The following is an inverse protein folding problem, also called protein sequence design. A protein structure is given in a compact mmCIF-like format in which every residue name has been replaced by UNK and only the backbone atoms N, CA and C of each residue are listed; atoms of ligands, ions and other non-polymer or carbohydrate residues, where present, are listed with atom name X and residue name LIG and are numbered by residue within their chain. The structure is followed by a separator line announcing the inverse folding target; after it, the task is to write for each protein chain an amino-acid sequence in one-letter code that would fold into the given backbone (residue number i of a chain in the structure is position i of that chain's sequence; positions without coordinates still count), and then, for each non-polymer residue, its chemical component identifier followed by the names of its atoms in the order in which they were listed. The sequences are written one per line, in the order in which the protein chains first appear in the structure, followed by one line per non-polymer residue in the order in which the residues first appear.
data_IF_142341815558
#
_entry.id   IF_142341815558
#
_cell.length_a   1.000
_cell.length_b   1.000
_cell.length_c   1.000
_cell.angle_alpha   90.00
_cell.angle_beta   90.00
_cell.angle_gamma   90.00
#
_symmetry.space_group_name_H-M   'P 1'
#
loop_
_entity.id
_entity.type
_entity.pdbx_description
1 polymer ?
#
# COMPACT_ATOMS: atom_id res chain seq x y z
N UNK A 1 -17.87 -11.24 -23.70
CA UNK A 1 -19.54 -11.94 -23.14
C UNK A 1 -19.58 -13.26 -23.79
N UNK A 2 -19.07 -14.60 -22.72
CA UNK A 2 -19.48 -15.61 -22.79
C UNK A 2 -20.53 -15.78 -22.61
N UNK A 3 -21.75 -16.65 -24.08
CA UNK A 3 -23.09 -17.22 -24.43
C UNK A 3 -23.41 -17.88 -22.88
N UNK A 4 -24.30 -17.75 -22.08
CA UNK A 4 -25.04 -18.42 -21.21
C UNK A 4 -25.31 -20.16 -21.66
N UNK A 5 -25.16 -19.94 -22.91
CA UNK A 5 -25.75 -21.03 -23.57
C UNK A 5 -25.46 -22.88 -23.81
N UNK A 6 -23.85 -22.74 -23.35
CA UNK A 6 -23.31 -24.08 -23.83
C UNK A 6 -23.14 -24.67 -22.80
N UNK A 7 -24.18 -24.02 -21.12
CA UNK A 7 -23.78 -25.12 -20.10
C UNK A 7 -25.05 -26.01 -19.69
N UNK A 8 -25.80 -26.35 -20.57
CA UNK A 8 -27.01 -26.66 -20.23
C UNK A 8 -26.72 -28.27 -20.86
N UNK A 9 -26.97 -29.11 -20.52
CA UNK A 9 -27.83 -30.65 -20.54
C UNK A 9 -26.94 -31.83 -20.68
N UNK A 10 -25.97 -32.22 -20.55
CA UNK A 10 -25.48 -33.67 -21.27
C UNK A 10 -24.31 -33.83 -19.66
N UNK A 11 -23.99 -33.28 -18.94
CA UNK A 11 -23.47 -33.50 -17.66
C UNK A 11 -24.63 -34.41 -16.87
N UNK A 12 -24.86 -35.71 -16.91
CA UNK A 12 -26.11 -36.31 -15.68
C UNK A 12 -25.53 -35.90 -14.41
N UNK A 13 -26.34 -35.48 -13.78
CA UNK A 13 -25.98 -35.48 -11.96
C UNK A 13 -25.57 -36.61 -11.69
N UNK A 14 -25.75 -38.01 -12.05
CA UNK A 14 -25.10 -39.19 -12.14
C UNK A 14 -23.74 -38.99 -11.89
N UNK A 15 -22.75 -38.33 -12.98
CA UNK A 15 -21.41 -38.92 -13.51
C UNK A 15 -20.69 -37.75 -12.52
N UNK A 16 -20.94 -36.85 -11.82
CA UNK A 16 -20.30 -36.06 -10.62
C UNK A 16 -20.18 -36.44 -9.26
N UNK A 17 -20.81 -37.98 -9.16
CA UNK A 17 -20.43 -38.57 -7.69
C UNK A 17 -20.79 -39.30 -7.95
N UNK A 18 -18.97 -40.75 -7.45
CA UNK A 18 -19.38 -41.69 -7.35
C UNK A 18 -19.82 -42.91 -6.40
N UNK A 19 -21.04 -42.19 -5.68
CA UNK A 19 -22.01 -43.06 -4.96
C UNK A 19 -22.97 -42.08 -4.74
N UNK A 20 -24.37 -42.18 -4.61
CA UNK A 20 -25.55 -41.46 -4.56
C UNK A 20 -25.75 -40.66 -3.20
N UNK A 21 -25.31 -41.34 -2.41
CA UNK A 21 -25.42 -40.89 -1.06
C UNK A 21 -24.51 -39.32 -0.86
N UNK A 22 -23.25 -39.27 -2.05
CA UNK A 22 -22.32 -38.04 -1.89
C UNK A 22 -22.84 -36.91 -1.96
N UNK A 23 -24.36 -37.05 -3.01
CA UNK A 23 -24.62 -35.84 -4.02
C UNK A 23 -25.13 -34.85 -2.77
N UNK A 24 -26.28 -35.58 -1.69
CA UNK A 24 -26.38 -34.16 -0.65
C UNK A 24 -25.25 -33.57 -0.07
N UNK A 25 -24.14 -34.12 0.21
CA UNK A 25 -22.95 -33.54 1.04
C UNK A 25 -22.16 -33.04 -0.17
N UNK A 26 -21.77 -33.10 -1.65
CA UNK A 26 -21.12 -32.93 -2.33
C UNK A 26 -21.74 -31.44 -3.08
N UNK A 27 -22.94 -31.62 -3.56
CA UNK A 27 -24.18 -30.32 -4.63
C UNK A 27 -23.75 -29.21 -4.03
N UNK A 28 -22.83 -28.59 -2.66
CA UNK A 28 -22.58 -27.38 -2.65
C UNK A 28 -21.38 -27.20 -3.39
N UNK A 29 -20.29 -27.86 -3.39
CA UNK A 29 -18.88 -27.81 -4.25
C UNK A 29 -18.75 -28.42 -5.53
N UNK A 30 -20.19 -28.56 -5.95
CA UNK A 30 -19.98 -29.36 -7.75
C UNK A 30 -19.49 -30.54 -7.68
N UNK A 31 -19.79 -31.69 -6.89
CA UNK A 31 -18.76 -33.22 -6.51
C UNK A 31 -17.68 -32.96 -6.42
N UNK A 32 -16.81 -31.55 -5.62
CA UNK A 32 -15.74 -31.59 -5.00
C UNK A 32 -15.71 -31.63 -3.76
N UNK A 33 -14.23 -32.21 -3.27
CA UNK A 33 -14.15 -31.91 -1.68
C UNK A 33 -13.19 -30.80 -1.91
N UNK A 34 -13.93 -29.76 -0.72
CA UNK A 34 -13.33 -28.68 -0.26
C UNK A 34 -13.23 -28.49 0.82
N UNK A 35 -14.40 -28.87 2.02
CA UNK A 35 -14.32 -28.48 3.45
C UNK A 35 -14.09 -30.05 4.36
N UNK A 36 -13.46 -29.48 5.47
CA UNK A 36 -13.19 -30.77 6.31
C UNK A 36 -14.18 -31.46 7.02
N UNK A 37 -15.41 -30.12 6.70
CA UNK A 37 -16.65 -30.80 7.29
C UNK A 37 -17.61 -31.68 6.20
N UNK A 38 -17.29 -31.99 4.75
CA UNK A 38 -17.53 -32.55 3.89
C UNK A 38 -17.49 -33.91 4.02
N UNK A 39 -15.84 -34.42 4.70
CA UNK A 39 -15.26 -35.49 4.70
C UNK A 39 -15.84 -35.99 6.16
N UNK A 40 -15.74 -35.40 7.45
CA UNK A 40 -16.65 -35.75 8.84
C UNK A 40 -18.00 -36.28 8.16
N UNK A 41 -19.02 -35.70 7.16
CA UNK A 41 -20.03 -35.94 6.80
C UNK A 41 -20.01 -37.52 5.84
N UNK A 42 -19.16 -37.67 5.10
CA UNK A 42 -18.55 -38.57 3.92
C UNK A 42 -18.73 -40.05 5.22
N UNK A 43 -17.96 -39.85 5.68
CA UNK A 43 -17.00 -41.19 6.83
C UNK A 43 -18.65 -41.49 7.90
N UNK A 44 -19.15 -40.42 8.27
CA UNK A 44 -20.93 -40.84 9.12
C UNK A 44 -21.73 -41.75 7.74
N UNK A 45 -21.87 -41.22 6.58
CA UNK A 45 -22.98 -41.52 6.05
C UNK A 45 -22.30 -42.92 5.23
N UNK A 46 -21.50 -42.59 4.31
CA UNK A 46 -20.87 -43.74 4.25
C UNK A 46 -20.30 -45.32 4.72
N UNK A 47 -19.86 -44.91 5.92
CA UNK A 47 -18.96 -45.90 6.80
C UNK A 47 -19.76 -45.89 8.47
N UNK A 48 -20.58 -45.34 8.41
CA UNK A 48 -21.42 -45.02 10.03
C UNK A 48 -20.76 -44.46 10.80
N UNK A 49 -20.10 -43.84 10.70
CA UNK A 49 -19.05 -43.46 12.24
C UNK A 49 -19.50 -42.40 13.08
N UNK A 50 -19.49 -42.52 14.33
CA UNK A 50 -20.12 -41.46 15.18
C UNK A 50 -19.32 -39.77 14.85
N UNK A 51 -20.22 -39.02 15.54
CA UNK A 51 -20.04 -37.76 14.96
C UNK A 51 -17.88 -37.44 15.88
N UNK A 52 -17.69 -38.43 17.24
CA UNK A 52 -16.91 -38.17 18.03
C UNK A 52 -15.82 -38.70 16.62
N UNK A 53 -15.83 -39.98 16.23
CA UNK A 53 -14.97 -40.62 15.21
C UNK A 53 -14.80 -39.57 14.30
N UNK A 54 -15.95 -38.86 13.40
CA UNK A 54 -15.47 -38.54 12.42
C UNK A 54 -14.71 -36.64 12.78
N UNK A 55 -14.70 -36.33 14.05
CA UNK A 55 -13.69 -35.09 15.06
C UNK A 55 -12.24 -35.73 14.69
N UNK A 56 -11.93 -36.95 14.89
CA UNK A 56 -11.04 -37.27 15.61
C UNK A 56 -10.48 -37.51 13.83
N UNK A 57 -10.69 -37.43 12.80
CA UNK A 57 -10.44 -37.77 11.34
C UNK A 57 -10.04 -36.34 11.03
N UNK A 58 -11.17 -35.64 10.98
CA UNK A 58 -10.60 -33.72 11.25
C UNK A 58 -9.60 -33.77 11.58
N UNK A 59 -9.18 -33.55 12.92
CA UNK A 59 -8.27 -33.14 13.93
C UNK A 59 -7.02 -33.61 13.05
N UNK A 60 -7.03 -35.21 12.84
CA UNK A 60 -5.58 -36.11 11.82
C UNK A 60 -5.69 -34.91 10.73
N UNK A 61 -6.08 -34.62 9.20
CA UNK A 61 -6.48 -34.10 8.54
C UNK A 61 -5.59 -32.84 8.77
N UNK A 62 -6.54 -31.46 10.23
CA UNK A 62 -5.74 -30.37 9.97
C UNK A 62 -4.84 -30.34 10.73
N UNK A 63 -4.14 -31.34 11.20
CA UNK A 63 -3.10 -31.51 11.09
C UNK A 63 -1.96 -31.98 10.58
N UNK A 64 -2.23 -32.47 9.50
CA UNK A 64 -1.51 -33.27 8.20
C UNK A 64 -1.10 -34.53 8.57
N UNK A 65 -1.73 -35.48 9.55
CA UNK A 65 -1.23 -36.67 10.37
C UNK A 65 -1.69 -37.60 9.49
N UNK A 66 -0.95 -38.07 8.42
CA UNK A 66 -1.25 -38.53 7.27
C UNK A 66 -1.35 -40.36 7.81
N UNK A 67 -0.34 -40.73 8.59
CA UNK A 67 -0.33 -42.13 9.54
C UNK A 67 -1.46 -42.21 10.16
N UNK A 68 -2.16 -41.01 10.79
CA UNK A 68 -3.38 -41.15 11.82
C UNK A 68 -4.78 -41.70 10.51
N UNK A 69 -4.56 -41.03 9.41
CA UNK A 69 -6.00 -41.56 8.51
C UNK A 69 -5.61 -42.44 7.93
N UNK A 70 -4.34 -42.86 7.58
CA UNK A 70 -4.23 -44.35 6.75
C UNK A 70 -4.92 -45.68 7.55
N UNK A 71 -4.73 -45.64 8.76
CA UNK A 71 -4.90 -46.02 10.07
C UNK A 71 -6.23 -46.86 10.19
N UNK A 72 -7.43 -45.20 9.70
CA UNK A 72 -8.54 -45.55 9.63
C UNK A 72 -9.33 -46.38 8.26
N UNK A 73 -8.04 -46.67 7.11
CA UNK A 73 -8.26 -46.77 6.02
C UNK A 73 -9.39 -48.46 6.04
N UNK A 74 -8.72 -49.02 6.91
CA UNK A 74 -9.47 -50.85 7.09
C UNK A 74 -10.94 -50.52 7.56
N UNK A 75 -11.05 -49.72 8.99
CA UNK A 75 -12.07 -49.20 9.42
C UNK A 75 -13.49 -48.39 9.02
N UNK A 76 -13.20 -47.62 7.60
CA UNK A 76 -13.82 -47.20 6.57
C UNK A 76 -14.48 -47.99 5.94
N UNK A 77 -13.58 -48.77 5.53
CA UNK A 77 -14.18 -50.24 4.25
C UNK A 77 -14.79 -50.69 4.86
N UNK A 78 -14.74 -51.66 5.90
CA UNK A 78 -15.45 -52.41 7.00
C UNK A 78 -16.85 -51.25 6.92
N UNK A 79 -16.88 -50.39 7.55
CA UNK A 79 -18.12 -49.22 7.81
C UNK A 79 -18.76 -50.02 6.15
N UNK A 80 -18.26 -48.98 5.01
CA UNK A 80 -19.36 -48.79 4.29
C UNK A 80 -19.56 -50.54 3.58
N UNK A 81 -18.84 -51.58 3.19
CA UNK A 81 -19.24 -52.36 3.44
C UNK A 81 -20.26 -53.18 4.50
N UNK A 82 -20.37 -53.03 4.99
CA UNK A 82 -21.86 -52.81 6.32
C UNK A 82 -22.89 -52.41 6.02
N UNK A 83 -22.62 -50.95 4.95
CA UNK A 83 -24.02 -50.24 4.42
C UNK A 83 -23.98 -50.32 2.60
N UNK A 84 -23.60 -51.38 2.47
CA UNK A 84 -23.61 -52.01 1.62
C UNK A 84 -23.43 -50.88 0.22
N UNK A 85 -21.83 -50.41 0.10
CA UNK A 85 -21.20 -49.76 -0.91
C UNK A 85 -20.24 -50.43 -0.70
N UNK A 86 -19.68 -50.65 -2.80
CA UNK A 86 -18.61 -51.71 -3.17
C UNK A 86 -17.60 -51.33 -2.50
N UNK A 87 -16.74 -52.30 -2.44
CA UNK A 87 -15.57 -52.39 -2.04
C UNK A 87 -14.58 -50.96 -2.70
N UNK A 88 -14.33 -51.13 -4.44
CA UNK A 88 -13.78 -50.25 -4.93
C UNK A 88 -14.41 -48.29 -4.94
N UNK A 89 -15.73 -48.13 -4.62
CA UNK A 89 -16.28 -46.81 -4.21
C UNK A 89 -15.65 -46.67 -3.03
N UNK A 90 -15.92 -47.44 -2.23
CA UNK A 90 -15.20 -46.73 -0.70
C UNK A 90 -13.56 -46.62 -1.08
N UNK A 91 -13.11 -47.41 -2.03
CA UNK A 91 -11.56 -47.31 -2.02
C UNK A 91 -11.18 -45.93 -2.59
N UNK A 92 -11.72 -45.35 -3.98
CA UNK A 92 -11.58 -44.38 -4.33
C UNK A 92 -12.27 -43.29 -3.67
N UNK A 93 -13.24 -43.45 -2.85
CA UNK A 93 -13.58 -41.92 -1.98
C UNK A 93 -12.28 -41.95 -0.82
N UNK A 94 -11.80 -43.13 -0.26
CA UNK A 94 -11.28 -43.04 0.67
C UNK A 94 -9.86 -42.58 0.55
N UNK A 95 -9.01 -42.50 -1.18
CA UNK A 95 -7.84 -41.91 -1.30
C UNK A 95 -8.28 -40.33 -2.18
N UNK A 96 -9.33 -40.15 -2.49
CA UNK A 96 -9.69 -38.69 -2.41
C UNK A 96 -9.91 -37.78 -1.27
N UNK A 97 -10.11 -38.54 -0.44
CA UNK A 97 -10.13 -37.95 0.74
C UNK A 97 -8.64 -37.56 1.91
N UNK A 98 -7.88 -38.46 1.29
CA UNK A 98 -6.44 -38.50 2.20
C UNK A 98 -5.78 -37.58 1.42
N UNK A 99 -5.66 -37.68 -0.47
CA UNK A 99 -5.24 -36.69 -1.45
C UNK A 99 -5.64 -35.21 -0.90
N UNK A 100 -6.95 -34.92 -0.61
CA UNK A 100 -7.68 -33.49 0.06
C UNK A 100 -7.27 -33.39 1.28
N UNK A 101 -6.67 -34.35 2.17
CA UNK A 101 -6.17 -33.95 3.74
C UNK A 101 -5.36 -32.84 3.53
N UNK A 102 -4.69 -33.02 2.56
CA UNK A 102 -3.33 -31.48 2.73
C UNK A 102 -3.88 -30.36 2.50
N UNK A 103 -4.89 -30.42 1.95
CA UNK A 103 -5.94 -29.28 1.24
C UNK A 103 -6.69 -28.66 2.19
N UNK A 104 -7.54 -29.55 2.98
CA UNK A 104 -8.45 -29.47 3.44
C UNK A 104 -9.07 -27.92 4.09
N UNK A 105 -10.21 -27.19 4.17
CA UNK A 105 -10.35 -25.97 4.69
C UNK A 105 -11.59 -25.85 5.52
N UNK A 106 -11.10 -25.30 6.76
CA UNK A 106 -12.57 -25.06 7.47
C UNK A 106 -13.33 -24.50 6.73
N UNK A 107 -15.05 -25.21 6.95
CA UNK A 107 -16.24 -24.41 6.06
C UNK A 107 -16.53 -22.95 7.24
N UNK A 108 -16.46 -23.05 8.22
CA UNK A 108 -16.63 -22.49 9.02
C UNK A 108 -16.04 -21.10 8.80
N UNK A 109 -14.56 -21.36 9.10
CA UNK A 109 -13.83 -20.36 8.86
C UNK A 109 -13.85 -19.33 7.36
N UNK A 110 -14.10 -20.42 6.40
CA UNK A 110 -14.37 -19.83 4.85
C UNK A 110 -15.66 -18.83 4.92
N UNK A 111 -16.90 -19.13 5.62
CA UNK A 111 -18.28 -18.53 5.66
C UNK A 111 -18.04 -17.45 6.22
N UNK A 112 -16.96 -17.01 7.46
CA UNK A 112 -17.06 -16.07 8.06
C UNK A 112 -16.18 -15.25 7.47
N UNK A 113 -15.25 -15.30 7.37
CA UNK A 113 -14.12 -14.37 5.63
C UNK A 113 -15.33 -14.18 4.13
N UNK A 114 -16.11 -15.14 3.99
CA UNK A 114 -16.69 -14.93 3.13
C UNK A 114 -17.50 -13.52 3.23
N UNK A 115 -18.33 -13.88 4.66
CA UNK A 115 -19.30 -12.58 5.45
C UNK A 115 -17.97 -11.01 5.39
N UNK A 116 -17.58 -11.29 5.61
CA UNK A 116 -16.00 -10.12 5.97
C UNK A 116 -16.01 -9.50 4.40
N UNK A 117 -16.03 -10.48 3.85
CA UNK A 117 -15.17 -10.26 2.12
C UNK A 117 -16.36 -9.09 1.97
N UNK A 118 -17.50 -10.04 1.64
CA UNK A 118 -19.00 -9.27 1.24
C UNK A 118 -19.10 -7.73 2.16
N UNK A 119 -19.05 -7.48 3.64
CA UNK A 119 -18.68 -6.22 4.11
C UNK A 119 -18.38 -5.32 3.56
N UNK A 120 -16.93 -5.42 3.10
CA UNK A 120 -15.83 -4.76 3.06
C UNK A 120 -16.70 -4.23 1.65
N UNK A 121 -17.01 -5.42 0.29
CA UNK A 121 -16.89 -4.61 -0.77
C UNK A 121 -18.40 -4.07 -0.98
N UNK A 122 -19.25 -4.09 0.17
CA UNK A 122 -20.11 -3.55 0.37
C UNK A 122 -19.87 -2.10 0.29
N UNK A 123 -19.24 -1.72 1.92
CA UNK A 123 -18.50 -0.17 2.25
C UNK A 123 -17.84 -0.08 0.82
N UNK A 124 -17.22 -0.30 0.46
CA UNK A 124 -15.96 0.02 -0.90
C UNK A 124 -17.00 0.58 -1.95
N UNK A 125 -17.94 -0.17 -2.06
CA UNK A 125 -19.48 0.93 -3.31
C UNK A 125 -20.03 1.47 -2.93
N UNK A 126 -20.59 1.43 -1.44
CA UNK A 126 -21.56 2.74 -1.23
C UNK A 126 -20.82 3.78 -0.17
N UNK A 127 -19.95 3.24 0.22
CA UNK A 127 -19.14 4.51 1.25
C UNK A 127 -17.66 4.95 0.63
N UNK A 128 -17.54 4.61 -0.24
CA UNK A 128 -15.99 4.63 -1.23
C UNK A 128 -15.25 5.64 0.02
N UNK A 129 -15.30 6.60 0.14
CA UNK A 129 -14.43 7.83 0.63
C UNK A 129 -14.32 7.45 2.22
N UNK A 130 -15.25 7.02 2.64
CA UNK A 130 -15.19 6.39 4.42
C UNK A 130 -14.31 5.11 4.17
N UNK A 131 -14.72 4.73 3.60
CA UNK A 131 -13.87 3.16 3.47
C UNK A 131 -12.50 3.33 3.42
N UNK A 132 -12.42 4.42 1.88
CA UNK A 132 -11.00 4.42 1.70
C UNK A 132 -9.65 5.53 2.87
N UNK A 133 -11.03 6.61 3.93
CA UNK A 133 -10.15 6.96 4.77
C UNK A 133 -10.06 5.84 6.13
N UNK A 134 -10.52 4.57 6.68
CA UNK A 134 -10.63 4.03 7.11
C UNK A 134 -9.33 2.34 6.69
N UNK A 135 -9.31 2.36 5.69
CA UNK A 135 -8.06 1.24 4.97
C UNK A 135 -7.02 2.22 5.01
N UNK A 136 -6.78 3.62 5.13
CA UNK A 136 -5.79 4.41 5.24
C UNK A 136 -5.47 4.57 6.68
N UNK A 137 -6.03 4.81 7.40
CA UNK A 137 -6.12 4.72 8.89
C UNK A 137 -5.18 3.17 9.42
N UNK A 138 -5.48 2.10 8.88
CA UNK A 138 -5.15 0.97 9.13
C UNK A 138 -3.67 0.55 8.80
N UNK A 139 -2.95 1.57 7.98
CA UNK A 139 -2.22 1.28 7.52
C UNK A 139 -1.05 2.35 8.00
N UNK A 140 -1.38 3.28 8.73
CA UNK A 140 -0.29 4.50 9.36
C UNK A 140 0.53 3.89 9.66
N UNK A 141 2.17 4.13 9.09
CA UNK A 141 2.96 4.28 9.29
C UNK A 141 3.78 2.67 8.26
N UNK A 142 2.97 2.48 7.23
CA UNK A 142 3.28 1.30 6.24
C UNK A 142 3.00 2.72 5.27
N UNK A 143 4.59 3.11 4.80
CA UNK A 143 4.43 4.05 3.61
C UNK A 143 4.35 3.16 2.36
N UNK A 144 4.44 2.18 2.04
CA UNK A 144 4.09 1.96 0.36
C UNK A 144 2.74 1.16 0.49
N UNK A 145 1.91 1.02 1.17
CA UNK A 145 0.55 0.66 1.29
C UNK A 145 -0.10 1.66 1.26
N UNK A 146 0.02 2.82 2.90
CA UNK A 146 -0.29 3.86 2.68
C UNK A 146 -0.20 4.72 1.03
N UNK A 147 0.60 4.95 0.05
CA UNK A 147 0.96 5.38 -0.94
C UNK A 147 0.01 4.36 -2.37
N UNK A 148 0.05 3.40 -2.16
CA UNK A 148 -1.09 2.41 -3.13
C UNK A 148 -2.55 2.45 -2.44
N UNK A 149 -2.65 2.98 -1.52
CA UNK A 149 -4.06 2.95 -0.96
C UNK A 149 -4.38 4.69 -1.16
N UNK A 150 -3.45 5.95 -1.31
CA UNK A 150 -4.37 7.22 -1.89
C UNK A 150 -4.08 7.05 -3.12
N UNK A 151 -3.00 6.22 -3.65
CA UNK A 151 -3.09 6.05 -5.25
C UNK A 151 -4.51 5.24 -5.75
N UNK A 152 -4.69 4.43 -4.82
CA UNK A 152 -6.05 3.41 -5.56
C UNK A 152 -7.82 4.86 -5.64
N UNK A 153 -7.42 5.24 -4.32
CA UNK A 153 -8.71 6.67 -4.12
C UNK A 153 -8.76 7.55 -4.91
N UNK A 154 -7.41 8.19 -5.64
CA UNK A 154 -7.22 9.12 -6.75
C UNK A 154 -7.78 8.61 -7.90
N UNK A 155 -7.37 6.94 -8.47
CA UNK A 155 -7.98 6.22 -9.33
C UNK A 155 -9.68 5.92 -9.47
N UNK A 156 -9.97 6.48 -8.14
CA UNK A 156 -11.99 5.88 -7.93
C UNK A 156 -11.97 7.79 -7.66
N UNK A 157 -11.29 8.79 -7.91
CA UNK A 157 -11.69 9.45 -8.32
C UNK A 157 -12.06 10.84 -6.73
N UNK A 158 -11.34 9.80 -5.81
CA UNK A 158 -11.79 10.58 -4.27
C UNK A 158 -10.50 11.57 -4.43
N UNK A 159 -10.48 12.71 -3.75
CA UNK A 159 -9.46 13.70 -3.58
C UNK A 159 -8.81 13.40 -2.10
N UNK A 160 -7.87 13.22 -2.12
CA UNK A 160 -7.06 13.18 -0.90
C UNK A 160 -6.25 14.60 -0.36
N UNK A 161 -6.83 15.14 0.72
CA UNK A 161 -5.83 16.38 0.73
C UNK A 161 -4.83 16.00 1.44
N UNK A 162 -3.62 17.22 1.30
CA UNK A 162 -2.32 16.97 2.36
C UNK A 162 -2.82 17.50 3.85
N UNK A 163 -1.85 17.05 4.49
CA UNK A 163 -1.62 17.36 5.69
C UNK A 163 -2.03 19.35 6.15
N UNK A 164 -3.35 18.88 7.02
CA UNK A 164 -3.01 20.64 7.54
C UNK A 164 -3.75 20.76 8.91
N UNK A 165 -2.99 21.17 10.07
CA UNK A 165 -3.25 21.27 11.24
C UNK A 165 -4.79 21.97 11.61
N UNK A 166 -5.40 22.49 10.26
CA UNK A 166 -7.05 23.12 10.76
C UNK A 166 -7.64 22.46 10.35
N UNK A 167 -7.67 21.35 9.16
CA UNK A 167 -8.50 20.28 8.97
C UNK A 167 -8.36 18.97 9.11
N UNK A 168 -7.07 18.93 9.93
CA UNK A 168 -6.42 17.43 9.81
C UNK A 168 -6.94 16.91 11.19
N UNK A 169 -6.97 15.79 11.28
CA UNK A 169 -7.38 15.02 12.83
C UNK A 169 -6.42 14.00 13.01
N UNK A 170 -6.49 13.25 14.13
CA UNK A 170 -5.33 12.31 14.11
C UNK A 170 -5.45 11.07 13.67
N UNK A 171 -6.59 10.50 12.88
CA UNK A 171 -6.65 9.98 11.77
C UNK A 171 -7.25 10.16 10.80
N UNK A 172 -7.17 9.38 9.40
CA UNK A 172 -7.89 10.10 8.01
C UNK A 172 -9.47 10.52 8.54
N UNK A 173 -10.03 11.28 7.67
CA UNK A 173 -11.18 11.75 7.81
C UNK A 173 -12.02 12.18 6.98
N UNK A 174 -12.99 12.28 6.54
CA UNK A 174 -13.95 12.50 6.02
C UNK A 174 -14.62 13.93 5.95
N UNK A 175 -14.23 15.09 5.34
CA UNK A 175 -15.04 16.49 5.29
C UNK A 175 -15.22 16.54 3.64
N UNK A 176 -16.90 16.78 3.47
CA UNK A 176 -17.73 17.10 2.22
C UNK A 176 -17.00 16.11 0.62
N UNK A 177 -17.37 14.88 1.35
CA UNK A 177 -16.73 13.72 0.06
C UNK A 177 -15.28 13.65 0.08
N UNK A 178 -14.24 14.64 0.62
CA UNK A 178 -12.83 14.41 0.85
C UNK A 178 -12.32 13.80 1.97
N UNK A 179 -10.90 13.18 1.67
CA UNK A 179 -10.28 12.92 2.78
C UNK A 179 -9.13 13.17 3.32
N UNK A 180 -9.69 13.41 4.46
CA UNK A 180 -7.97 14.61 4.86
C UNK A 180 -6.77 13.81 5.48
N UNK A 181 -5.95 14.33 5.50
CA UNK A 181 -4.87 13.53 6.08
C UNK A 181 -4.61 13.48 7.29
N UNK A 182 -4.13 12.35 7.84
CA UNK A 182 -3.94 11.76 9.18
C UNK A 182 -2.86 12.82 9.87
N UNK A 183 -3.14 13.26 10.58
CA UNK A 183 -1.57 14.33 11.27
C UNK A 183 -0.85 13.37 12.21
N UNK A 184 -1.14 12.40 12.44
CA UNK A 184 0.05 10.90 13.10
C UNK A 184 0.64 10.03 11.49
N UNK A 185 0.27 10.21 10.46
CA UNK A 185 0.80 10.17 9.43
C UNK A 185 1.93 10.79 9.20
N UNK A 186 2.40 11.64 9.43
CA UNK A 186 3.37 12.61 9.50
C UNK A 186 4.80 11.58 10.23
N UNK A 187 5.76 11.53 9.55
CA UNK A 187 6.62 11.33 10.74
C UNK A 187 7.58 11.88 11.60
N UNK A 188 7.71 11.63 12.93
CA UNK A 188 8.10 12.20 13.97
C UNK A 188 6.76 12.94 14.95
N UNK A 189 5.51 12.89 14.58
CA UNK A 189 4.15 13.85 14.83
C UNK A 189 3.57 12.60 15.99
N UNK A 190 3.73 12.81 17.12
CA UNK A 190 3.23 11.82 18.25
C UNK A 190 1.37 12.01 18.39
N UNK A 191 1.06 11.01 19.39
CA UNK A 191 -0.35 11.50 19.55
C UNK A 191 -0.68 12.83 20.23
N UNK A 192 0.33 13.09 21.65
CA UNK A 192 0.26 14.10 21.89
C UNK A 192 0.16 15.02 21.81
N UNK A 193 1.21 15.50 20.13
CA UNK A 193 1.02 16.75 19.85
C UNK A 193 -0.24 17.18 19.20
N UNK A 194 -0.94 15.79 18.22
CA UNK A 194 -2.19 16.15 17.55
C UNK A 194 -3.42 16.12 18.23
N UNK A 195 -3.16 15.71 20.06
CA UNK A 195 -4.42 16.44 20.61
C UNK A 195 -4.03 17.39 21.51
N UNK A 196 -3.31 17.95 21.43
CA UNK A 196 -2.87 19.63 22.22
C UNK A 196 -3.51 20.59 20.55
N UNK A 197 -3.13 19.76 19.76
CA UNK A 197 -3.87 20.88 18.29
C UNK A 197 -4.88 20.61 17.89
N UNK A 198 -5.53 19.77 18.96
CA UNK A 198 -6.73 19.71 18.32
C UNK A 198 -7.90 20.05 19.12
N UNK A 199 -7.16 19.99 20.73
CA UNK A 199 -7.75 20.72 21.72
C UNK A 199 -7.94 22.42 21.16
N UNK A 200 -6.19 22.78 21.15
CA UNK A 200 -6.19 24.21 21.07
C UNK A 200 -7.23 24.61 19.86
N UNK A 201 -6.96 24.03 18.91
CA UNK A 201 -8.52 24.13 17.90
C UNK A 201 -9.50 24.37 18.38
N UNK A 202 -10.38 23.66 19.39
CA UNK A 202 -10.98 23.63 19.69
C UNK A 202 -11.41 24.61 20.46
N UNK A 203 -10.71 25.46 20.88
CA UNK A 203 -10.60 26.45 22.30
C UNK A 203 -10.46 27.77 21.18
N UNK A 204 -9.85 27.92 19.80
CA UNK A 204 -9.80 29.14 19.22
C UNK A 204 -10.30 28.77 17.72
N UNK A 205 -10.85 27.94 17.42
CA UNK A 205 -11.63 27.73 16.13
C UNK A 205 -10.16 27.42 15.42
N UNK A 206 -10.06 28.13 14.13
CA UNK A 206 -9.15 27.97 12.79
C UNK A 206 -7.54 28.74 13.24
N UNK A 207 -6.35 28.17 13.57
CA UNK A 207 -5.20 29.36 13.37
C UNK A 207 -4.93 30.16 12.23
N UNK A 208 -4.45 31.41 12.50
CA UNK A 208 -4.70 32.15 11.21
C UNK A 208 -3.21 32.41 10.35
N UNK A 209 -2.10 31.99 11.50
CA UNK A 209 -0.65 31.75 11.66
C UNK A 209 0.38 31.24 12.41
N UNK A 210 1.38 31.42 12.70
CA UNK A 210 2.18 30.54 13.21
C UNK A 210 2.14 30.38 14.73
N UNK A 211 2.14 32.04 14.92
CA UNK A 211 2.62 32.66 16.14
C UNK A 211 0.97 31.92 17.26
N UNK A 212 -0.33 32.27 16.39
CA UNK A 212 -1.32 31.94 17.13
C UNK A 212 -1.39 30.68 17.40
N UNK A 213 -0.94 29.72 16.40
CA UNK A 213 -0.58 27.93 16.45
C UNK A 213 0.20 27.75 17.21
N UNK A 214 1.12 28.63 17.67
CA UNK A 214 2.37 27.93 18.48
C UNK A 214 1.79 28.64 20.18
N UNK A 215 1.36 29.84 19.87
CA UNK A 215 0.96 30.28 21.26
C UNK A 215 -0.31 29.56 22.26
N UNK A 216 -1.29 28.65 21.55
CA UNK A 216 -2.14 28.15 21.93
C UNK A 216 -1.62 26.51 22.16
N UNK A 217 -0.45 26.21 21.49
CA UNK A 217 -0.36 24.86 22.23
C UNK A 217 0.30 24.73 23.40
N UNK A 218 -0.13 23.64 24.41
CA UNK A 218 0.05 23.15 25.45
C UNK A 218 1.73 23.20 25.41
N UNK A 219 2.65 23.94 26.49
CA UNK A 219 3.64 23.74 26.13
C UNK A 219 4.50 22.43 26.71
N UNK A 220 4.25 21.61 27.21
CA UNK A 220 4.78 20.19 27.67
C UNK A 220 4.37 19.05 26.85
N UNK A 221 3.17 19.76 26.15
CA UNK A 221 3.10 18.74 24.62
C UNK A 221 3.51 18.81 23.41
N UNK A 222 4.01 19.68 23.37
CA UNK A 222 4.66 20.68 22.09
C UNK A 222 6.38 20.20 21.70
N UNK A 223 6.97 19.79 21.08
CA UNK A 223 8.87 19.75 20.94
C UNK A 223 8.79 19.89 19.19
N UNK A 224 9.89 21.06 19.68
CA UNK A 224 10.83 21.58 17.90
C UNK A 224 10.83 20.29 17.07
N UNK A 225 10.89 19.35 16.91
CA UNK A 225 10.76 18.11 15.97
C UNK A 225 9.65 17.78 15.25
N UNK A 226 8.56 17.77 16.33
CA UNK A 226 7.07 17.57 15.56
C UNK A 226 6.83 18.57 15.06
N UNK A 227 6.81 19.74 15.22
CA UNK A 227 6.71 21.19 14.44
C UNK A 227 7.50 21.35 13.24
N UNK A 228 8.87 21.09 13.31
CA UNK A 228 9.57 21.07 12.42
C UNK A 228 8.83 20.19 11.06
N UNK A 229 8.27 19.04 11.39
CA UNK A 229 8.30 17.87 10.65
C UNK A 229 7.07 18.23 9.84
N UNK A 230 5.56 18.96 10.76
CA UNK A 230 4.22 19.64 10.45
C UNK A 230 4.66 20.44 9.42
N UNK A 231 5.84 21.36 8.96
CA UNK A 231 6.06 22.82 8.55
C UNK A 231 6.53 22.06 7.38
N UNK A 232 7.22 20.79 7.46
CA UNK A 232 8.10 20.52 6.37
C UNK A 232 7.63 19.24 5.38
N UNK A 233 5.95 18.67 6.07
CA UNK A 233 5.21 18.20 5.72
C UNK A 233 4.00 19.04 4.84
N UNK A 234 4.22 20.25 4.83
CA UNK A 234 3.18 21.77 4.34
C UNK A 234 1.90 21.31 5.49
N UNK A 235 1.50 20.84 6.56
CA UNK A 235 0.75 20.81 7.19
C UNK A 235 0.23 22.40 7.48
N UNK A 236 1.16 23.19 7.45
CA UNK A 236 0.91 24.66 8.02
C UNK A 236 0.58 25.62 6.76
N UNK A 237 0.42 24.87 5.42
CA UNK A 237 -0.02 25.87 4.30
C UNK A 237 -1.01 26.66 4.23
N UNK A 238 -1.96 26.44 4.96
CA UNK A 238 -3.43 26.93 5.60
C UNK A 238 -3.13 28.06 6.54
N UNK A 239 -1.68 28.58 6.60
CA UNK A 239 -1.40 29.81 7.58
C UNK A 239 -1.03 31.13 6.93
N UNK A 240 -0.95 32.28 7.45
CA UNK A 240 -0.33 33.53 6.79
C UNK A 240 1.49 32.86 6.99
N UNK A 241 2.18 33.47 5.71
CA UNK A 241 2.93 32.98 5.75
C UNK A 241 3.69 31.82 4.23
N UNK A 242 5.19 31.87 4.20
CA UNK A 242 5.34 30.83 3.55
C UNK A 242 6.08 29.63 4.62
N UNK A 243 6.75 28.32 4.08
CA UNK A 243 7.24 27.24 4.75
C UNK A 243 8.85 27.55 5.08
N UNK A 244 9.33 28.75 4.47
CA UNK A 244 10.81 29.34 4.74
C UNK A 244 10.64 29.93 5.32
N UNK A 245 10.07 30.91 5.50
CA UNK A 245 9.10 31.62 6.82
C UNK A 245 8.90 31.10 8.07
N UNK A 246 7.72 30.45 8.01
CA UNK A 246 8.02 29.19 9.52
C UNK A 246 9.05 28.84 9.67
N UNK A 247 9.76 27.64 8.95
CA UNK A 247 11.25 27.48 9.58
C UNK A 247 11.94 28.28 10.54
N UNK A 248 11.92 29.45 9.33
CA UNK A 248 13.08 30.37 10.13
C UNK A 248 12.69 30.79 12.14
N UNK A 249 11.28 30.82 12.31
CA UNK A 249 10.57 31.77 13.45
C UNK A 249 10.51 30.23 14.20
N UNK A 250 10.17 29.18 14.11
CA UNK A 250 8.96 28.15 15.19
C UNK A 250 10.06 27.79 16.03
N UNK A 251 11.80 27.92 16.02
CA UNK A 251 12.04 27.18 17.12
C UNK A 251 12.47 28.43 18.33
N UNK A 252 12.53 29.88 17.81
CA UNK A 252 12.00 30.99 19.20
C UNK A 252 10.90 31.04 19.53
N UNK A 253 10.04 30.74 19.00
CA UNK A 253 8.55 30.83 19.52
C UNK A 253 8.26 29.88 20.23
N UNK A 254 8.66 28.72 20.18
CA UNK A 254 8.57 27.10 20.93
C UNK A 254 9.63 27.60 22.24
N UNK A 255 10.43 28.20 22.09
CA UNK A 255 11.57 28.17 23.21
C UNK A 255 11.43 29.32 24.58
N UNK A 256 10.38 30.20 23.87
CA UNK A 256 10.13 31.12 24.51
C UNK A 256 8.96 30.93 24.78
N UNK A 257 7.76 30.44 24.94
CA UNK A 257 7.02 29.67 25.23
C UNK A 257 6.82 28.80 26.08
N UNK A 258 7.80 27.64 26.31
CA UNK A 258 8.45 27.13 27.16
C UNK A 258 9.14 27.43 28.77
N UNK A 259 9.66 29.09 27.78
CA UNK A 259 10.34 29.91 29.19
C UNK A 259 9.47 30.36 30.10
N UNK A 260 8.35 30.99 29.50
CA UNK A 260 7.08 31.52 30.23
C UNK A 260 6.59 30.58 30.70
N UNK A 261 6.16 29.36 30.64
CA UNK A 261 5.39 28.67 31.08
C UNK A 261 6.20 27.97 32.45
N UNK A 262 7.68 27.89 32.02
CA UNK A 262 8.61 27.79 33.65
C UNK A 262 8.40 29.04 34.40
N UNK A 263 8.56 30.32 34.00
CA UNK A 263 8.21 31.39 35.38
C UNK A 263 6.65 31.14 35.90
N UNK A 264 5.73 30.67 35.04
CA UNK A 264 4.33 30.66 35.89
C UNK A 264 4.21 29.49 36.75
N UNK A 265 5.22 28.20 36.23
CA UNK A 265 5.37 27.30 37.58
C UNK A 265 6.10 27.40 38.38
N UNK A 266 7.09 28.39 38.25
CA UNK A 266 7.81 28.77 39.30
C UNK A 266 7.42 30.52 40.54
N UNK A 267 6.20 30.47 39.74
CA UNK A 267 5.52 31.34 41.00
C UNK A 267 5.82 32.99 41.28
N UNK A 268 6.83 33.31 40.02
CA UNK A 268 6.80 34.45 39.35
C UNK A 268 6.31 34.79 38.20
N UNK A 269 4.67 35.51 38.54
CA UNK A 269 3.62 35.94 38.15
C UNK A 269 4.23 37.05 37.42
N UNK A 270 4.08 37.45 35.93
CA UNK A 270 4.87 38.53 34.54
C UNK A 270 3.85 39.20 35.48
N UNK A 271 4.05 40.32 35.05
CA UNK A 271 3.06 41.80 35.59
C UNK A 271 1.96 41.34 33.94
N UNK A 272 2.54 40.86 32.85
CA UNK A 272 1.59 40.23 31.72
C UNK A 272 0.04 39.45 32.48
N UNK A 273 0.27 38.47 33.37
CA UNK A 273 -0.28 37.31 33.65
C UNK A 273 -1.93 38.02 34.36
N UNK A 274 -1.65 38.99 34.57
CA UNK A 274 -2.89 39.99 35.86
C UNK A 274 -3.84 40.55 34.76
N UNK A 275 -3.64 39.98 32.74
CA UNK A 275 -5.36 40.58 31.65
C UNK A 275 -5.56 39.71 30.91
N UNK A 276 -6.07 38.34 31.04
CA UNK A 276 -5.93 37.35 30.17
C UNK A 276 -7.52 38.28 29.92
N UNK A 277 -8.23 39.17 30.21
CA UNK A 277 -9.23 39.63 30.01
C UNK A 277 -8.93 40.91 29.40
N UNK A 278 -7.91 41.28 29.50
CA UNK A 278 -7.25 42.72 28.72
C UNK A 278 -6.70 42.44 27.45
N UNK A 279 -5.39 41.14 27.08
CA UNK A 279 -4.68 40.54 26.11
C UNK A 279 -5.98 40.64 24.98
N UNK A 280 -7.54 39.99 25.43
CA UNK A 280 -8.11 40.01 24.22
C UNK A 280 -9.18 41.48 23.54
N UNK A 281 -8.70 42.52 24.08
CA UNK A 281 -8.83 43.90 23.95
C UNK A 281 -7.69 44.38 23.24
N UNK A 282 -6.89 44.34 23.46
CA UNK A 282 -5.27 45.00 22.75
C UNK A 282 -5.09 44.15 21.75
N UNK A 283 -4.95 42.75 21.34
CA UNK A 283 -5.18 42.23 20.36
C UNK A 283 -5.01 42.53 18.75
N UNK A 284 -5.94 43.66 18.62
CA UNK A 284 -6.81 44.29 17.50
C UNK A 284 -6.01 45.21 17.11
N UNK A 285 -5.12 45.36 17.85
CA UNK A 285 -3.92 46.56 17.48
C UNK A 285 -2.40 46.56 17.65
N UNK A 286 -1.79 45.23 18.38
CA UNK A 286 -0.14 45.32 18.13
C UNK A 286 0.63 44.07 18.63
N UNK A 287 0.88 44.00 17.70
CA UNK A 287 1.71 42.36 16.76
C UNK A 287 1.34 41.33 16.23
N UNK A 288 0.98 41.91 15.11
CA UNK A 288 1.48 41.00 14.04
C UNK A 288 2.64 40.29 14.06
N UNK A 289 2.98 39.11 14.89
CA UNK A 289 4.83 38.79 14.68
C UNK A 289 4.74 38.73 13.51
N UNK A 290 5.43 39.73 12.95
CA UNK A 290 6.08 40.40 11.35
C UNK A 290 7.14 38.99 11.38
N UNK A 291 6.85 38.12 10.44
CA UNK A 291 7.28 37.16 9.65
C UNK A 291 8.88 37.54 8.54
N UNK A 292 9.89 37.20 8.63
CA UNK A 292 11.16 37.65 7.99
C UNK A 292 10.54 37.66 6.57
N UNK A 293 11.19 38.95 6.02
CA UNK A 293 10.97 39.11 4.95
C UNK A 293 11.79 38.20 3.90
N UNK A 294 11.49 36.99 3.48
CA UNK A 294 12.09 35.76 2.68
C UNK A 294 10.86 35.01 1.57
N UNK A 295 12.05 34.94 0.40
CA UNK A 295 11.05 34.17 -0.56
C UNK A 295 10.72 32.58 -0.02
N UNK A 296 10.08 32.13 -0.83
CA UNK A 296 9.65 30.78 -0.15
C UNK A 296 10.74 29.45 -0.61
N UNK A 297 11.07 28.55 -0.21
CA UNK A 297 11.97 27.48 -0.79
C UNK A 297 11.79 26.82 -1.90
N UNK A 298 13.04 26.28 -2.51
CA UNK A 298 12.18 25.99 -3.92
C UNK A 298 11.45 24.77 -4.22
N UNK A 299 10.55 24.48 -5.26
CA UNK A 299 9.03 23.47 -5.51
C UNK A 299 10.16 22.36 -5.68
N UNK A 300 11.63 21.82 -5.57
CA UNK A 300 12.21 20.53 -5.77
C UNK A 300 12.48 20.32 -4.18
N UNK A 301 13.06 21.54 -3.34
CA UNK A 301 13.31 21.43 -1.63
C UNK A 301 11.74 20.72 -1.05
N UNK A 302 10.77 21.53 -1.62
CA UNK A 302 9.63 21.35 -0.63
C UNK A 302 8.91 19.61 -1.20
N UNK A 303 9.02 19.51 -2.36
CA UNK A 303 9.21 18.01 -2.75
C UNK A 303 9.84 16.59 -1.60
N UNK A 304 11.42 17.23 -1.67
CA UNK A 304 11.96 16.79 -1.29
C UNK A 304 11.65 16.31 0.42
N UNK A 305 11.00 17.84 1.24
CA UNK A 305 10.77 17.59 2.33
C UNK A 305 9.21 16.54 2.68
N UNK A 306 8.17 17.06 1.64
CA UNK A 306 7.20 16.40 1.50
C UNK A 306 7.47 14.64 1.20
N UNK A 307 8.15 14.13 0.76
CA UNK A 307 8.42 12.61 0.69
C UNK A 307 9.17 12.46 1.96
N UNK A 308 9.98 13.16 2.18
CA UNK A 308 10.51 12.79 3.96
C UNK A 308 9.73 12.83 4.51
N UNK A 309 8.73 13.71 5.07
CA UNK A 309 7.65 13.55 6.48
C UNK A 309 6.63 12.35 5.67
N UNK A 310 6.18 12.52 4.80
CA UNK A 310 5.18 11.37 4.27
C UNK A 310 5.40 10.13 3.57
N UNK A 311 6.27 9.79 3.03
CA UNK A 311 6.99 8.50 2.13
C UNK A 311 6.25 8.77 0.91
N UNK A 312 5.85 9.72 0.19
CA UNK A 312 5.29 9.88 -0.53
C UNK A 312 5.18 11.67 -1.33
N UNK A 313 4.75 11.45 -2.69
CA UNK A 313 4.16 12.56 -3.14
C UNK A 313 2.82 13.08 -3.44
N UNK A 314 2.60 13.64 -2.81
CA UNK A 314 0.84 14.56 -2.47
C UNK A 314 0.39 15.64 -3.60
N UNK A 315 1.12 16.66 -3.35
CA UNK A 315 0.86 17.55 -4.25
C UNK A 315 1.36 17.35 -5.60
N UNK A 316 2.42 17.49 -5.62
CA UNK A 316 3.28 17.45 -6.89
C UNK A 316 4.40 16.43 -6.79
N UNK A 317 3.90 15.83 -7.95
CA UNK A 317 5.20 14.31 -8.27
C UNK A 317 6.04 15.11 -9.34
N UNK A 318 7.44 14.95 -9.19
CA UNK A 318 8.54 15.42 -10.01
C UNK A 318 8.22 14.70 -11.68
N UNK A 319 7.67 13.77 -11.94
CA UNK A 319 8.02 13.01 -12.82
C UNK A 319 5.90 14.04 -13.76
N UNK A 320 5.14 14.44 -13.11
CA UNK A 320 4.12 15.04 -13.46
C UNK A 320 4.21 15.92 -14.92
N UNK A 321 5.35 16.45 -15.14
CA UNK A 321 5.46 17.28 -16.31
C UNK A 321 6.09 16.17 -17.51
N UNK A 322 6.70 15.13 -17.24
CA UNK A 322 7.24 14.20 -17.64
C UNK A 322 5.62 13.14 -18.08
N UNK A 323 4.87 13.63 -17.59
CA UNK A 323 3.78 11.98 -17.76
C UNK A 323 3.49 11.76 -19.53
N UNK A 324 3.58 12.61 -20.27
CA UNK A 324 2.88 12.41 -21.88
C UNK A 324 4.20 10.95 -21.97
N UNK A 325 5.49 11.71 -21.78
CA UNK A 325 6.91 11.38 -22.78
C UNK A 325 6.90 9.93 -22.01
N UNK A 326 7.00 9.80 -20.56
CA UNK A 326 6.78 8.85 -19.97
C UNK A 326 5.66 7.81 -20.63
N UNK A 327 4.19 7.66 -20.53
CA UNK A 327 2.81 7.10 -20.66
C UNK A 327 3.81 6.63 -22.19
N UNK A 328 4.33 7.44 -23.14
CA UNK A 328 4.85 6.91 -24.47
C UNK A 328 6.02 5.88 -24.81
N UNK A 329 6.71 6.02 -23.56
CA UNK A 329 7.73 5.32 -23.61
C UNK A 329 8.13 4.30 -23.42
N UNK A 330 7.15 3.78 -21.83
CA UNK A 330 7.09 2.44 -21.06
C UNK A 330 6.50 1.69 -21.44
N UNK A 331 6.90 0.49 -21.63
CA UNK A 331 5.87 -0.84 -21.75
C UNK A 331 5.67 -1.40 -20.41
N UNK A 332 6.06 -1.30 -18.95
CA UNK A 332 5.65 -1.35 -18.13
C UNK A 332 5.99 -0.64 -16.88
N UNK A 333 5.05 -0.95 -15.62
CA UNK A 333 4.93 0.10 -14.48
C UNK A 333 5.49 -0.67 -13.22
N UNK A 334 6.01 -0.34 -12.28
CA UNK A 334 6.67 -0.60 -10.78
C UNK A 334 5.43 -1.55 -10.02
N UNK A 335 4.47 -0.98 -10.47
CA UNK A 335 3.09 -2.06 -9.60
C UNK A 335 3.13 -3.02 -10.48
N UNK A 336 3.91 -3.48 -11.84
CA UNK A 336 3.51 -5.03 -12.57
C UNK A 336 4.20 -5.55 -11.88
N UNK A 337 5.25 -4.82 -11.44
CA UNK A 337 6.76 -6.09 -10.94
C UNK A 337 6.03 -6.55 -9.53
N UNK A 338 5.36 -5.79 -8.62
CA UNK A 338 5.03 -6.32 -7.76
C UNK A 338 3.75 -7.10 -7.35
N UNK A 339 3.54 -8.45 -7.68
CA UNK A 339 3.00 -9.61 -7.64
C UNK A 339 1.22 -9.00 -8.00
N UNK A 340 1.19 -8.56 -9.38
CA UNK A 340 -0.13 -8.07 -9.75
C UNK A 340 -0.15 -10.02 -10.40
N UNK A 341 -1.57 -10.48 -10.16
CA UNK A 341 -2.13 -11.35 -10.59
C UNK A 341 -2.70 -10.79 -11.86
N UNK A 342 -2.61 -10.51 -12.72
CA UNK A 342 -3.35 -9.83 -13.70
C UNK A 342 -2.29 -9.50 -14.69
N UNK A 343 -1.12 -9.52 -14.60
CA UNK A 343 0.46 -9.42 -14.91
C UNK A 343 1.55 -10.89 -15.56
N UNK A 344 1.19 -11.64 -16.01
CA UNK A 344 2.36 -12.70 -15.99
C UNK A 344 3.68 -12.40 -16.70
N UNK A 345 4.30 -11.83 -15.63
CA UNK A 345 5.88 -11.75 -15.63
C UNK A 345 6.25 -12.73 -16.18
N UNK A 346 7.23 -12.41 -17.02
CA UNK A 346 8.17 -13.82 -18.25
C UNK A 346 10.03 -13.43 -17.53
N UNK A 347 10.66 -14.38 -17.31
CA UNK A 347 12.08 -13.92 -16.94
C UNK A 347 12.85 -13.83 -17.87
N UNK A 348 13.70 -12.55 -18.64
CA UNK A 348 13.76 -12.38 -19.72
C UNK A 348 13.49 -11.16 -20.67
N UNK A 349 12.32 -10.90 -19.87
CA UNK A 349 10.97 -10.26 -20.87
C UNK A 349 11.71 -8.71 -20.87
N UNK A 350 11.65 -8.40 -22.33
CA UNK A 350 12.11 -6.82 -22.58
C UNK A 350 11.53 -6.07 -22.25
N UNK A 351 10.87 -4.81 -21.15
CA UNK A 351 11.18 -3.85 -20.89
C UNK A 351 11.40 -2.68 -21.07
N UNK A 352 10.66 -1.76 -20.82
CA UNK A 352 10.81 -0.33 -20.97
C UNK A 352 10.26 0.23 -19.33
N UNK A 353 11.29 1.14 -18.63
CA UNK A 353 10.69 2.12 -17.59
C UNK A 353 11.07 3.37 -17.90
N UNK A 354 10.77 4.27 -16.66
CA UNK A 354 10.63 5.39 -16.90
C UNK A 354 10.40 5.85 -15.54
N UNK A 355 11.26 6.53 -14.91
CA UNK A 355 11.22 7.30 -13.15
C UNK A 355 12.07 7.87 -13.09
N UNK A 356 12.16 8.38 -11.38
CA UNK A 356 13.21 9.39 -10.51
C UNK A 356 13.96 8.41 -9.90
N UNK A 357 15.16 8.43 -9.96
CA UNK A 357 16.26 7.59 -9.32
C UNK A 357 16.44 8.02 -7.54
N UNK A 358 15.74 6.60 -6.90
CA UNK A 358 15.63 7.32 -5.35
C UNK A 358 16.76 7.32 -4.69
N UNK A 359 17.08 5.77 -5.36
CA UNK A 359 18.88 5.74 -4.35
C UNK A 359 19.84 4.53 -5.54
N UNK A 360 20.96 4.97 -5.38
CA UNK A 360 22.41 4.62 -5.96
C UNK A 360 23.26 3.75 -4.78
N UNK A 361 23.30 2.43 -5.24
CA UNK A 361 24.50 1.92 -4.85
C UNK A 361 25.52 1.00 -5.95
N UNK A 362 26.76 1.85 -5.79
CA UNK A 362 27.59 1.63 -6.79
C UNK A 362 28.70 0.54 -5.86
N UNK A 363 28.89 -0.24 -6.46
CA UNK A 363 29.86 -1.71 -5.77
C UNK A 363 30.96 -2.12 -7.57
N UNK A 364 32.40 -2.88 -6.56
CA UNK A 364 33.34 -3.13 -7.48
C UNK A 364 32.43 -4.13 -7.50
N UNK A 365 33.08 -4.60 -8.52
CA UNK A 365 32.85 -5.97 -8.86
C UNK A 365 34.65 -7.00 -8.26
N UNK A 366 34.35 -8.22 -8.49
CA UNK A 366 35.74 -9.00 -8.14
C UNK A 366 36.85 -8.92 -9.20
N UNK A 367 36.40 -8.24 -10.91
CA UNK A 367 36.78 -8.33 -11.45
C UNK A 367 37.20 -6.88 -11.32
N UNK A 368 37.37 -6.00 -10.47
CA UNK A 368 37.80 -4.37 -10.38
C UNK A 368 36.82 -3.20 -11.39
N UNK A 369 35.97 -3.64 -11.78
CA UNK A 369 34.86 -2.97 -12.63
C UNK A 369 33.76 -2.63 -11.51
N UNK A 370 33.20 -1.33 -11.85
CA UNK A 370 32.57 -0.76 -11.16
C UNK A 370 30.81 -1.33 -12.09
N UNK A 371 29.82 -1.61 -11.30
CA UNK A 371 28.30 -1.27 -11.26
C UNK A 371 27.51 -1.07 -10.76
N UNK A 372 26.70 -0.73 -11.20
CA UNK A 372 25.31 -0.15 -9.67
C UNK A 372 24.32 -0.86 -9.63
N UNK A 373 23.43 -0.99 -8.28
CA UNK A 373 21.91 -1.28 -8.09
C UNK A 373 21.57 0.17 -8.29
N UNK A 374 20.73 0.56 -8.59
CA UNK A 374 19.84 1.52 -8.51
C UNK A 374 18.36 1.05 -8.14
N UNK A 375 17.60 2.14 -7.06
CA UNK A 375 16.18 2.35 -7.26
C UNK A 375 15.13 3.42 -8.03
N UNK A 376 14.49 3.14 -9.07
CA UNK A 376 13.72 3.92 -9.94
C UNK A 376 12.36 3.85 -9.36
N UNK A 377 12.02 4.89 -8.98
CA UNK A 377 10.37 5.17 -8.69
C UNK A 377 9.50 5.79 -9.57
N UNK A 378 8.31 4.94 -10.08
CA UNK A 378 8.05 5.45 -10.80
C UNK A 378 6.31 6.31 -10.54
N UNK A 379 5.19 6.58 -10.85
CA UNK A 379 3.83 6.92 -10.50
C UNK A 379 3.14 6.04 -9.92
N UNK A 380 3.97 4.52 -9.67
CA UNK A 380 2.86 3.34 -8.91
C UNK A 380 3.99 2.55 -8.23
N UNK A 381 4.86 3.15 -7.58
CA UNK A 381 6.02 2.16 -6.90
C UNK A 381 7.43 2.58 -6.95
N UNK A 382 8.28 1.34 -6.81
CA UNK A 382 9.85 1.98 -7.09
C UNK A 382 10.36 0.00 -7.20
N UNK A 383 11.50 -0.30 -8.15
CA UNK A 383 11.98 -1.34 -8.67
C UNK A 383 13.46 -1.14 -8.80
N UNK A 384 14.13 -2.19 -8.53
CA UNK A 384 15.63 -2.45 -8.33
C UNK A 384 16.26 -2.40 -9.56
N UNK A 385 16.78 -1.05 -10.37
CA UNK A 385 17.46 -1.53 -11.25
C UNK A 385 19.48 -2.29 -11.39
N UNK A 386 19.26 -3.62 -12.68
CA UNK A 386 20.92 -3.61 -12.04
C UNK A 386 21.48 -2.88 -13.17
N UNK A 387 22.57 -2.42 -13.20
CA UNK A 387 23.28 -1.68 -14.11
C UNK A 387 24.77 -2.52 -13.98
N UNK A 388 25.02 -3.92 -14.79
CA UNK A 388 26.11 -4.29 -15.08
C UNK A 388 27.07 -3.58 -15.63
N UNK A 389 28.32 -3.44 -15.42
CA UNK A 389 29.88 -3.23 -15.89
C UNK A 389 29.79 -2.27 -17.21
N UNK A 390 29.32 -2.70 -17.89
CA UNK A 390 29.40 -2.55 -19.79
C UNK A 390 28.02 -1.18 -19.50
N UNK A 391 26.79 -1.54 -19.34
CA UNK A 391 25.96 -0.31 -19.05
C UNK A 391 26.45 0.78 -18.49
N UNK A 392 26.78 0.14 -16.76
CA UNK A 392 27.55 1.44 -16.07
C UNK A 392 28.21 2.36 -16.82
N UNK A 393 29.45 2.05 -17.38
CA UNK A 393 30.29 2.87 -18.12
C UNK A 393 29.88 3.86 -19.14
N UNK A 394 28.94 3.05 -20.15
CA UNK A 394 28.08 4.34 -20.82
C UNK A 394 27.46 5.20 -19.95
N UNK A 395 26.51 4.88 -18.72
CA UNK A 395 25.43 5.82 -18.48
C UNK A 395 26.10 6.23 -17.05
N UNK A 396 27.22 5.94 -16.50
CA UNK A 396 28.02 6.74 -15.45
C UNK A 396 27.47 8.38 -15.18
N UNK A 397 27.68 8.92 -16.12
CA UNK A 397 27.07 10.70 -15.50
C UNK A 397 25.53 10.94 -15.74
N UNK A 398 25.00 9.79 -15.83
CA UNK A 398 23.57 9.67 -15.42
C UNK A 398 23.01 9.65 -14.54
N UNK A 399 23.44 8.64 -14.09
CA UNK A 399 22.98 7.61 -12.64
C UNK A 399 23.48 8.50 -11.40
N UNK A 400 22.58 9.11 -11.28
CA UNK A 400 22.70 10.30 -9.75
C UNK A 400 21.05 10.08 -8.88
N UNK A 401 21.12 10.12 -8.27
CA UNK A 401 20.30 10.28 -7.42
C UNK A 401 19.37 11.81 -7.76
N UNK A 402 18.18 11.68 -7.62
CA UNK A 402 16.76 12.54 -8.03
C UNK A 402 16.97 12.75 -9.46
N UNK A 403 17.32 12.07 -10.32
CA UNK A 403 17.20 12.17 -12.35
C UNK A 403 16.33 11.57 -12.49
N UNK A 404 15.90 12.20 -13.46
CA UNK A 404 14.96 10.95 -14.38
C UNK A 404 15.30 10.34 -15.26
N UNK A 405 15.07 9.53 -15.30
CA UNK A 405 15.86 8.44 -16.16
C UNK A 405 14.73 7.36 -17.16
N UNK A 406 15.05 7.48 -18.36
CA UNK A 406 14.55 6.12 -18.93
C UNK A 406 15.60 4.85 -19.31
N UNK A 407 14.54 3.64 -18.90
CA UNK A 407 15.70 2.34 -18.42
C UNK A 407 14.95 1.61 -19.63
N UNK A 408 15.76 0.89 -20.25
CA UNK A 408 15.27 -0.38 -21.44
C UNK A 408 16.22 -1.51 -20.91
N UNK A 409 15.80 -2.82 -20.83
CA UNK A 409 16.43 -3.79 -20.63
C UNK A 409 15.24 -4.57 -19.96
N UNK A 410 16.21 -5.81 -18.90
CA UNK A 410 15.27 -7.38 -19.25
C UNK A 410 14.56 -7.43 -17.70
N UNK A 411 13.43 -8.15 -17.57
CA UNK A 411 13.54 -8.61 -16.34
C UNK A 411 14.22 -9.89 -16.14
N UNK A 412 14.23 -9.79 -14.77
CA UNK A 412 14.95 -11.41 -13.90
C UNK A 412 14.06 -11.23 -12.95
N UNK A 413 13.96 -12.98 -12.60
CA UNK A 413 13.21 -13.10 -11.91
C UNK A 413 13.75 -14.67 -10.98
N UNK A 414 13.76 -14.47 -9.52
CA UNK A 414 14.44 -15.42 -8.96
C UNK A 414 13.64 -15.74 -7.77
N UNK A 415 13.38 -17.50 -7.65
CA UNK A 415 12.62 -17.65 -6.40
C UNK A 415 13.32 -17.34 -5.33
N UNK A 416 12.14 -16.84 -4.60
CA UNK A 416 12.19 -15.46 -3.30
C UNK A 416 12.60 -14.26 -3.33
N UNK A 417 13.23 -13.77 -4.42
CA UNK A 417 13.21 -12.40 -4.72
C UNK A 417 12.05 -11.70 -5.29
N UNK A 418 11.71 -10.18 -5.00
CA UNK A 418 11.27 -9.51 -5.91
C UNK A 418 11.86 -9.24 -7.28
N UNK A 419 10.95 -8.95 -8.24
CA UNK A 419 11.53 -9.31 -9.93
C UNK A 419 12.67 -7.97 -10.02
N UNK A 420 13.29 -7.97 -10.45
CA UNK A 420 14.19 -6.92 -10.96
C UNK A 420 14.27 -6.49 -12.05
N UNK A 421 14.84 -5.45 -12.56
CA UNK A 421 15.47 -5.12 -14.44
C UNK A 421 16.65 -5.30 -14.31
N UNK A 422 17.49 -5.73 -15.11
CA UNK A 422 18.49 -5.47 -15.72
C UNK A 422 19.07 -4.66 -16.92
N UNK A 423 19.42 -3.51 -16.80
CA UNK A 423 19.47 -2.35 -17.74
C UNK A 423 20.68 -2.79 -18.89
N UNK A 424 20.04 -2.92 -20.21
CA UNK A 424 20.60 -2.91 -20.91
C UNK A 424 21.04 -1.50 -21.52
N UNK A 425 20.08 -0.68 -21.84
CA UNK A 425 20.25 1.17 -21.95
C UNK A 425 19.68 2.13 -21.07
N UNK A 426 20.41 3.08 -20.86
CA UNK A 426 20.08 3.91 -19.42
C UNK A 426 20.28 5.47 -20.55
N UNK A 427 18.96 6.41 -20.23
CA UNK A 427 18.82 7.81 -20.95
C UNK A 427 18.37 8.72 -20.20
N UNK A 428 18.23 10.08 -20.43
CA UNK A 428 17.86 10.80 -20.19
C UNK A 428 16.58 11.05 -19.99
N UNK A 429 15.20 11.23 -19.65
CA UNK A 429 14.02 11.38 -20.15
C UNK A 429 13.72 12.54 -21.25
N UNK A 430 14.46 13.24 -21.11
CA UNK A 430 14.71 14.07 -22.88
C UNK A 430 15.30 13.88 -23.80
N UNK A 431 16.02 12.79 -23.49
CA UNK A 431 16.81 11.94 -25.28
C UNK A 431 15.59 10.80 -25.47
N UNK A 432 14.64 10.19 -24.35
CA UNK A 432 13.73 9.26 -24.27
C UNK A 432 13.10 9.93 -25.69
N UNK A 433 12.14 11.25 -25.19
CA UNK A 433 11.19 12.09 -26.08
C UNK A 433 11.87 11.75 -27.45
N UNK A 434 13.14 12.61 -27.83
CA UNK A 434 13.65 12.20 -28.95
C UNK A 434 13.50 11.00 -29.36
N UNK A 435 13.76 10.02 -29.18
CA UNK A 435 13.36 8.14 -29.41
C UNK A 435 12.37 8.13 -29.50
N UNK A 436 11.10 8.78 -28.66
CA UNK A 436 9.76 8.61 -28.95
C UNK A 436 9.28 9.05 -30.47
N UNK A 437 9.51 10.20 -30.56
CA UNK A 437 9.30 11.53 -31.44
C UNK A 437 9.61 11.35 -32.98
N UNK A 438 10.68 10.35 -33.04
CA UNK A 438 11.58 10.09 -34.07
C UNK A 438 10.29 9.31 -35.03
N UNK A 439 10.20 9.88 -36.57
CA UNK A 439 9.58 9.26 -37.01
C UNK A 439 10.16 7.56 -37.09
N UNK A 440 9.82 6.43 -37.54
CA UNK A 440 9.91 5.17 -37.68
C UNK A 440 10.42 5.12 -39.51
N UNK A 441 11.05 5.50 -39.81
CA UNK A 441 11.93 5.61 -41.09
C UNK A 441 11.38 4.01 -41.63
N UNK A 442 10.76 3.42 -42.08
CA UNK A 442 10.49 2.30 -42.77
C UNK A 442 11.17 2.01 -43.60
N UNK A 443 12.88 0.96 -42.57
CA UNK A 443 13.19 0.00 -43.99
C UNK A 443 12.04 -0.23 -45.40
N UNK A 444 12.37 0.81 -46.23
CA UNK A 444 11.61 0.03 -47.75
C UNK A 444 12.53 -0.74 -48.09
N UNK A 445 12.09 -2.33 -48.02
CA UNK A 445 12.50 -3.52 -48.77
C UNK A 445 12.57 -3.11 -50.22
N UNK A 446 13.90 -2.69 -50.81
CA UNK A 446 13.98 -2.99 -51.99
C UNK A 446 14.47 -4.57 -52.11
N UNK A 447 13.16 -4.91 -52.67
CA UNK A 447 13.31 -6.23 -53.45
C UNK A 447 12.17 -5.70 -54.37
N UNK A 448 12.45 -5.25 -55.54
CA UNK A 448 11.56 -5.45 -57.03
C UNK A 448 12.67 -4.97 -58.11
N UNK A 449 13.76 -5.63 -58.76
CA UNK A 449 13.51 -5.95 -60.26
C UNK A 449 14.50 -6.62 -60.46
N UNK A 450 15.44 -7.33 -60.75
CA UNK A 450 15.33 -7.62 -62.03
C UNK A 450 14.51 -9.36 -61.84
#
# INVERSE_FOLDING_TARGET
EIAPSDWSSDVCSSDLYLHKSLEPILNVSYGCLVYQEQVMEIVRKLAGYTYGRSDILRRAMGKKNMDDMLAEKETFLEGCKKNGIGKEIGETVFNEMVSFAEYAFNKSHAAAYAALGYHTGYLKCYYPVEFMAALMTSVMGEEKKLAKYIKNARDMGIKVNPPDINKGFEKFSVSHGEINYGLLAVKHVGGSVVEAITEARNKVGTFKDIHSFISHLDANRINKKAVECLIKSGALYSLKGNMAQHLAVYESLISEKQKNNRHVLEGQMSFFDLGEDIVDALDEGSSEGKLPEMGDISKKLQMTFEKEMLGLYLKNHPLKDYKTIIDNFISIRAENLENDESYVLKDGESVKIAGIVSNVNVITTRKNDQMAFMELEDFTGSVEVIVFPNSFAKARSLIETDKILAVSGKISIKEEEAPKIIADNIVSIDEAHILTVAPKIGRASCRERV
#
